data_IF_115423892315
#
_entry.id   IF_115423892315
#
_cell.length_a   1.000
_cell.length_b   1.000
_cell.length_c   1.000
_cell.angle_alpha   90.00
_cell.angle_beta   90.00
_cell.angle_gamma   90.00
#
_symmetry.space_group_name_H-M   'P 1'
#
loop_
_entity.id
_entity.type
_entity.pdbx_description
1 polymer ?
#
# COMPACT_ATOMS: atom_id res chain seq x y z
N UNK A 1 28.43 -7.48 -38.62
CA UNK A 1 27.27 -8.63 -38.69
C UNK A 1 26.55 -8.60 -39.59
N UNK A 2 26.31 -9.34 -40.41
CA UNK A 2 26.05 -9.85 -41.88
C UNK A 2 24.47 -9.48 -41.61
N UNK A 3 23.67 -9.01 -42.97
CA UNK A 3 22.49 -8.74 -42.69
C UNK A 3 21.63 -10.03 -42.16
N UNK A 4 21.95 -11.28 -42.53
CA UNK A 4 21.63 -12.22 -43.27
C UNK A 4 21.28 -12.52 -41.11
N UNK A 5 22.35 -11.94 -39.96
CA UNK A 5 22.50 -12.26 -38.73
C UNK A 5 21.36 -11.61 -38.05
N UNK A 6 20.71 -10.39 -38.87
CA UNK A 6 19.54 -9.56 -38.46
C UNK A 6 18.49 -9.96 -38.76
N UNK A 7 18.10 -10.54 -40.00
CA UNK A 7 16.79 -11.40 -40.20
C UNK A 7 16.48 -12.27 -39.29
N UNK A 8 17.31 -13.02 -38.92
CA UNK A 8 17.18 -14.44 -38.41
C UNK A 8 17.11 -14.42 -36.84
N UNK A 9 17.90 -13.09 -36.53
CA UNK A 9 17.50 -13.17 -34.87
C UNK A 9 15.46 -12.40 -34.92
N UNK A 10 15.25 -11.39 -35.56
CA UNK A 10 13.94 -10.66 -35.57
C UNK A 10 12.80 -11.97 -35.93
N UNK A 11 13.17 -13.03 -36.76
CA UNK A 11 12.46 -13.96 -36.89
C UNK A 11 11.85 -14.75 -35.65
N UNK A 12 12.94 -14.94 -34.61
CA UNK A 12 13.12 -15.68 -33.37
C UNK A 12 12.10 -15.03 -32.38
N UNK A 13 12.50 -13.87 -32.19
CA UNK A 13 11.51 -12.93 -31.76
C UNK A 13 10.23 -13.13 -32.26
N UNK A 14 9.57 -13.25 -33.04
CA UNK A 14 8.21 -13.37 -33.76
C UNK A 14 7.51 -14.76 -33.21
N UNK A 15 8.20 -15.59 -32.90
CA UNK A 15 8.02 -16.99 -32.68
C UNK A 15 7.54 -16.89 -31.51
N UNK A 16 8.09 -16.23 -30.62
CA UNK A 16 7.78 -16.49 -28.97
C UNK A 16 6.44 -15.57 -28.29
N UNK A 17 5.83 -15.06 -29.34
CA UNK A 17 4.36 -14.55 -29.17
C UNK A 17 3.39 -15.55 -29.74
N UNK A 18 3.48 -16.51 -29.54
CA UNK A 18 2.20 -17.29 -30.27
C UNK A 18 1.78 -18.44 -28.84
N UNK A 19 2.14 -18.43 -28.11
CA UNK A 19 2.01 -18.95 -26.70
C UNK A 19 1.00 -18.41 -26.22
N UNK A 20 0.22 -17.94 -26.77
CA UNK A 20 -1.36 -17.82 -25.96
C UNK A 20 -2.46 -18.70 -25.79
N UNK A 21 -2.32 -19.14 -24.12
CA UNK A 21 -3.16 -20.08 -23.99
C UNK A 21 -4.19 -19.63 -23.26
N UNK A 22 -5.16 -19.94 -24.73
CA UNK A 22 -6.67 -20.38 -25.18
C UNK A 22 -6.75 -22.09 -24.02
N UNK A 23 -7.94 -21.97 -23.58
CA UNK A 23 -8.90 -22.92 -23.05
C UNK A 23 -8.75 -23.76 -21.68
N UNK A 24 -10.29 -23.39 -21.58
CA UNK A 24 -11.67 -23.69 -21.54
C UNK A 24 -12.25 -23.65 -20.82
N UNK A 25 -13.32 -23.12 -21.65
CA UNK A 25 -15.07 -22.74 -21.27
C UNK A 25 -15.37 -24.08 -20.40
N UNK A 26 -15.79 -24.21 -19.01
CA UNK A 26 -16.69 -25.38 -18.55
C UNK A 26 -18.27 -24.43 -18.46
N UNK A 27 -19.13 -24.50 -19.75
CA UNK A 27 -20.74 -23.87 -19.25
C UNK A 27 -21.43 -25.16 -18.74
N UNK A 28 -22.83 -25.09 -18.40
CA UNK A 28 -23.17 -25.48 -16.71
C UNK A 28 -23.98 -26.89 -17.55
N UNK A 29 -23.62 -27.97 -16.44
CA UNK A 29 -25.22 -28.67 -16.02
C UNK A 29 -26.09 -28.47 -15.80
N UNK A 30 -27.60 -28.56 -16.75
CA UNK A 30 -28.69 -28.59 -16.30
C UNK A 30 -29.60 -29.39 -15.70
N UNK A 31 -30.33 -28.86 -14.48
CA UNK A 31 -31.51 -29.10 -14.59
C UNK A 31 -31.92 -30.73 -14.35
N UNK A 32 -32.80 -30.45 -12.87
CA UNK A 32 -34.08 -31.15 -12.32
C UNK A 32 -34.57 -30.80 -11.19
N UNK A 33 -35.87 -29.83 -10.52
CA UNK A 33 -36.81 -30.03 -10.95
C UNK A 33 -38.08 -29.58 -10.20
N UNK A 34 -39.11 -28.69 -10.65
CA UNK A 34 -39.99 -28.16 -10.16
C UNK A 34 -40.07 -26.80 -9.46
N UNK A 35 -40.69 -26.01 -10.15
CA UNK A 35 -42.00 -25.12 -9.80
C UNK A 35 -42.81 -24.93 -8.93
N UNK A 36 -44.10 -24.14 -8.14
CA UNK A 36 -43.80 -22.83 -9.07
C UNK A 36 -44.27 -21.71 -7.46
N UNK A 37 -44.17 -20.54 -8.33
CA UNK A 37 -44.85 -19.40 -8.13
C UNK A 37 -44.81 -18.71 -6.67
N UNK A 38 -44.71 -17.43 -6.62
CA UNK A 38 -45.15 -16.00 -7.28
C UNK A 38 -44.96 -14.75 -7.01
N UNK A 39 -45.23 -13.79 -7.83
CA UNK A 39 -45.16 -12.23 -7.47
C UNK A 39 -44.07 -11.45 -7.22
N UNK A 40 -43.86 -10.49 -8.01
CA UNK A 40 -43.06 -9.10 -8.46
C UNK A 40 -42.96 -8.12 -7.38
N UNK A 41 -42.47 -7.12 -7.75
CA UNK A 41 -41.04 -6.31 -7.44
C UNK A 41 -41.50 -5.16 -6.63
N UNK A 42 -40.43 -4.74 -5.61
CA UNK A 42 -40.67 -3.26 -5.06
C UNK A 42 -39.52 -2.87 -4.12
N UNK A 43 -38.74 -2.18 -4.45
CA UNK A 43 -37.91 -0.68 -3.61
C UNK A 43 -37.13 -1.26 -2.35
N UNK A 44 -35.57 -1.31 -2.19
CA UNK A 44 -35.19 -1.22 -1.16
C UNK A 44 -34.61 0.53 -1.28
N UNK A 45 -35.34 1.04 -0.65
CA UNK A 45 -34.76 2.19 0.40
C UNK A 45 -33.61 1.95 1.22
N UNK A 46 -32.74 3.13 1.59
CA UNK A 46 -31.57 2.86 2.14
C UNK A 46 -31.61 3.03 3.41
N UNK A 47 -31.77 2.88 4.47
CA UNK A 47 -31.61 2.65 6.13
C UNK A 47 -30.93 3.94 6.29
N UNK A 48 -31.77 4.79 7.20
CA UNK A 48 -31.24 5.76 8.03
C UNK A 48 -30.86 5.47 9.37
N UNK A 49 -30.68 6.01 10.09
CA UNK A 49 -30.18 5.65 10.86
C UNK A 49 -30.55 7.27 11.84
N UNK A 50 -31.67 7.53 12.84
CA UNK A 50 -31.76 8.36 13.68
C UNK A 50 -31.76 8.50 15.38
N UNK A 51 -30.82 8.71 15.84
CA UNK A 51 -30.24 9.89 16.57
C UNK A 51 -30.26 10.07 18.16
N UNK A 52 -28.77 10.90 18.45
CA UNK A 52 -29.09 12.10 19.28
C UNK A 52 -27.93 12.33 19.87
N UNK A 53 -27.70 13.66 19.57
CA UNK A 53 -27.01 15.14 20.20
C UNK A 53 -26.13 14.80 21.32
N UNK A 54 -24.93 15.58 21.65
CA UNK A 54 -24.41 16.81 20.68
C UNK A 54 -23.29 17.12 22.00
N UNK A 55 -22.44 17.97 21.45
CA UNK A 55 -21.37 18.96 22.17
C UNK A 55 -19.92 18.25 22.43
N UNK A 56 -18.85 18.46 22.17
CA UNK A 56 -18.09 19.56 21.84
C UNK A 56 -16.49 19.01 21.08
N UNK A 57 -15.87 19.80 20.58
CA UNK A 57 -14.83 19.92 19.69
C UNK A 57 -14.52 18.24 18.71
N UNK A 58 -14.91 17.97 18.06
CA UNK A 58 -14.25 17.09 16.83
C UNK A 58 -13.27 17.31 16.59
N UNK A 59 -11.85 17.35 17.14
CA UNK A 59 -10.35 17.30 16.31
C UNK A 59 -10.90 15.67 15.65
N UNK A 60 -10.54 15.07 14.92
CA UNK A 60 -10.04 13.69 14.72
C UNK A 60 -9.30 12.97 15.67
N UNK A 61 -9.53 12.30 16.62
CA UNK A 61 -8.70 11.92 17.35
C UNK A 61 -8.00 11.11 16.53
N UNK A 62 -6.84 11.72 16.10
CA UNK A 62 -5.58 10.76 15.83
C UNK A 62 -5.91 9.44 16.23
N UNK A 63 -5.31 8.32 15.03
CA UNK A 63 -4.70 7.01 15.73
C UNK A 63 -3.88 6.89 16.64
N UNK A 64 -3.53 6.70 18.28
CA UNK A 64 -2.50 6.50 19.11
C UNK A 64 -1.60 5.60 18.45
N UNK A 65 -0.55 5.81 18.09
CA UNK A 65 0.60 4.70 17.67
C UNK A 65 0.69 4.00 18.67
N UNK A 66 1.13 2.72 18.40
CA UNK A 66 1.03 1.47 19.35
C UNK A 66 2.58 1.53 19.95
N UNK A 67 2.60 1.44 21.36
CA UNK A 67 4.29 1.03 22.09
C UNK A 67 5.23 0.68 21.77
N UNK A 68 4.30 -0.67 20.85
CA UNK A 68 5.38 -1.50 20.13
C UNK A 68 5.73 -1.15 19.25
N UNK A 69 5.43 0.04 18.21
CA UNK A 69 6.58 0.86 17.09
C UNK A 69 7.86 1.29 17.56
N UNK A 70 8.92 1.47 17.05
CA UNK A 70 10.33 1.91 17.00
C UNK A 70 10.22 3.02 17.06
N UNK A 71 9.79 4.12 17.95
CA UNK A 71 9.04 5.25 17.65
C UNK A 71 10.73 6.50 18.23
N UNK A 72 11.66 5.67 19.38
CA UNK A 72 12.75 6.32 19.34
C UNK A 72 14.13 5.98 18.21
N UNK A 73 13.62 5.11 17.46
CA UNK A 73 14.67 4.54 16.58
C UNK A 73 14.12 4.97 14.88
N UNK A 74 12.68 5.04 14.54
CA UNK A 74 12.36 5.79 13.63
C UNK A 74 11.30 6.72 13.99
N UNK A 75 11.32 7.67 14.32
CA UNK A 75 10.60 8.63 14.80
C UNK A 75 8.98 9.18 13.84
N UNK A 76 8.12 9.43 14.07
CA UNK A 76 7.24 10.16 12.75
C UNK A 76 7.65 11.89 12.81
N UNK A 77 6.96 12.35 11.83
CA UNK A 77 7.23 13.85 11.95
C UNK A 77 6.26 14.84 12.82
N UNK A 78 6.92 15.66 13.40
CA UNK A 78 5.95 16.25 14.36
C UNK A 78 5.12 16.72 14.01
N UNK A 79 4.17 17.14 12.84
CA UNK A 79 3.15 17.35 12.30
C UNK A 79 2.25 15.70 11.73
N UNK A 80 2.47 14.69 11.86
CA UNK A 80 2.30 13.54 11.55
C UNK A 80 0.30 13.27 12.09
N UNK A 81 -0.19 13.01 10.95
CA UNK A 81 -1.74 12.81 11.05
C UNK A 81 -1.76 11.08 10.83
N UNK A 82 -1.59 10.20 11.76
CA UNK A 82 -1.98 9.05 11.25
C UNK A 82 -3.12 8.62 11.10
N UNK A 83 -2.87 7.96 9.70
CA UNK A 83 -4.11 7.39 9.39
C UNK A 83 -4.64 6.37 9.60
N UNK A 84 -3.93 5.65 9.16
CA UNK A 84 -3.51 3.63 9.76
C UNK A 84 -2.38 3.06 10.12
N UNK A 85 -2.80 1.69 11.14
CA UNK A 85 -1.96 1.17 11.66
C UNK A 85 -2.53 -0.25 11.25
N UNK A 86 -1.10 -0.94 10.78
CA UNK A 86 -1.31 -2.43 10.46
C UNK A 86 -0.62 -3.29 11.24
N UNK A 87 -0.59 -4.14 11.94
CA UNK A 87 -0.17 -4.77 12.80
C UNK A 87 0.07 -6.18 11.81
N UNK A 88 1.29 -6.72 11.96
CA UNK A 88 1.59 -8.63 11.53
C UNK A 88 1.97 -9.26 12.56
N UNK A 89 1.00 -9.87 12.99
CA UNK A 89 1.13 -11.07 14.46
C UNK A 89 2.28 -12.00 14.22
N UNK A 90 2.58 -12.24 12.97
CA UNK A 90 3.62 -13.29 12.36
C UNK A 90 4.82 -13.44 12.67
N UNK A 91 5.07 -12.08 11.93
CA UNK A 91 6.77 -11.43 11.79
C UNK A 91 6.91 -10.17 12.52
N UNK A 92 5.64 -9.65 13.45
CA UNK A 92 5.60 -8.84 14.88
C UNK A 92 5.53 -7.48 13.97
N UNK A 93 5.86 -7.38 12.07
CA UNK A 93 5.91 -5.90 11.49
C UNK A 93 4.53 -5.32 11.94
N UNK A 94 5.25 -3.82 12.06
CA UNK A 94 4.23 -2.45 12.40
C UNK A 94 4.43 -1.77 11.18
N UNK A 95 3.31 -1.44 10.86
CA UNK A 95 3.32 -0.47 9.32
C UNK A 95 2.09 0.72 9.44
N UNK A 96 2.99 2.06 10.08
CA UNK A 96 2.52 3.52 10.09
C UNK A 96 2.04 3.80 8.74
N UNK A 97 0.80 4.42 8.70
CA UNK A 97 0.51 5.30 7.46
C UNK A 97 0.16 6.43 8.35
N UNK A 98 0.92 7.69 7.52
CA UNK A 98 0.35 9.04 7.83
C UNK A 98 0.35 10.18 6.94
N UNK A 99 -0.24 11.65 6.90
CA UNK A 99 0.05 12.26 6.45
C UNK A 99 0.49 13.33 7.18
N UNK A 100 1.32 14.08 6.46
CA UNK A 100 1.98 15.79 7.07
C UNK A 100 1.88 16.71 6.12
N UNK A 101 2.18 17.96 6.39
CA UNK A 101 2.28 19.00 5.73
C UNK A 101 3.65 19.36 5.18
N UNK A 102 4.66 18.26 5.69
CA UNK A 102 5.81 18.51 5.37
C UNK A 102 6.05 18.21 3.72
N UNK A 103 7.13 19.16 2.80
CA UNK A 103 7.33 18.59 1.61
C UNK A 103 7.70 17.11 1.51
N UNK A 104 7.83 16.24 0.10
CA UNK A 104 8.07 15.18 -0.25
C UNK A 104 9.86 15.31 0.15
N UNK A 105 10.18 16.33 -0.07
CA UNK A 105 12.00 16.54 0.23
C UNK A 105 12.28 17.14 1.23
N UNK A 106 11.88 17.43 2.17
CA UNK A 106 11.81 17.18 3.41
C UNK A 106 11.32 16.43 4.28
N UNK A 107 10.48 15.67 4.32
CA UNK A 107 9.99 14.56 4.70
C UNK A 107 11.07 13.22 4.07
N UNK A 108 11.70 13.40 3.16
CA UNK A 108 12.89 12.57 3.07
C UNK A 108 13.97 12.91 3.40
N UNK A 109 14.52 14.51 3.20
CA UNK A 109 15.84 14.71 4.12
C UNK A 109 15.58 14.23 5.79
N UNK A 110 14.64 14.18 6.20
CA UNK A 110 14.27 13.76 7.72
C UNK A 110 14.84 12.68 7.69
N UNK A 111 14.03 11.57 6.99
CA UNK A 111 14.30 10.21 7.21
C UNK A 111 15.87 9.62 6.53
N UNK A 112 16.38 10.26 5.67
CA UNK A 112 17.81 10.27 5.17
C UNK A 112 18.39 10.71 6.74
N UNK A 113 18.44 11.26 7.45
CA UNK A 113 19.45 11.33 8.90
C UNK A 113 18.67 10.77 9.66
N UNK A 114 17.99 10.22 9.68
CA UNK A 114 17.25 9.18 10.78
C UNK A 114 17.79 7.57 10.23
N UNK A 115 17.78 7.53 8.95
CA UNK A 115 18.56 6.31 8.96
C UNK A 115 19.68 6.40 8.28
N UNK A 116 20.97 7.75 8.95
CA UNK A 116 22.02 8.10 8.37
C UNK A 116 22.79 7.05 9.01
N UNK A 117 22.92 6.45 10.31
CA UNK A 117 23.78 5.44 10.84
C UNK A 117 23.47 4.31 11.15
N UNK A 118 22.09 3.73 10.03
CA UNK A 118 21.40 2.81 9.64
C UNK A 118 22.24 1.58 9.18
N UNK A 119 22.59 -0.14 8.78
CA UNK A 119 23.22 -0.95 8.56
C UNK A 119 22.62 -1.25 7.04
N UNK A 120 23.41 -1.49 6.11
CA UNK A 120 22.90 -2.03 4.55
C UNK A 120 21.97 -1.05 4.15
N UNK A 121 21.44 0.32 4.32
CA UNK A 121 21.11 1.43 3.82
C UNK A 121 21.07 1.59 2.48
N UNK A 122 19.68 1.81 1.80
CA UNK A 122 19.73 1.85 0.39
C UNK A 122 18.54 2.69 0.36
N UNK A 123 18.65 3.68 -0.76
CA UNK A 123 17.44 4.37 -1.67
C UNK A 123 17.24 3.98 -2.70
N UNK A 124 15.46 4.38 -3.16
CA UNK A 124 15.29 4.29 -4.45
C UNK A 124 14.47 5.13 -4.39
N UNK A 125 14.43 6.09 -5.56
CA UNK A 125 14.08 7.77 -5.57
C UNK A 125 13.40 7.10 -7.52
N UNK A 126 12.11 7.54 -7.63
CA UNK A 126 11.32 7.01 -8.69
C UNK A 126 10.24 8.36 -9.06
N UNK A 127 10.06 8.63 -9.95
CA UNK A 127 8.96 9.71 -9.83
C UNK A 127 7.79 9.93 -9.27
N UNK A 128 7.27 8.47 -8.52
CA UNK A 128 5.80 8.24 -7.57
C UNK A 128 6.37 8.15 -6.37
N UNK A 129 7.47 8.43 -5.53
CA UNK A 129 7.96 7.76 -4.21
C UNK A 129 9.61 8.02 -4.36
N UNK A 130 9.88 8.29 -3.57
CA UNK A 130 11.06 7.75 -2.13
C UNK A 130 11.38 7.35 -1.33
N UNK A 131 12.13 6.02 -1.54
CA UNK A 131 11.89 4.74 -0.35
C UNK A 131 13.19 4.63 -0.40
N UNK A 132 13.34 4.86 1.57
CA UNK A 132 14.64 4.28 2.07
C UNK A 132 14.52 3.04 3.07
N UNK A 133 15.49 2.13 2.74
CA UNK A 133 15.39 0.47 3.40
C UNK A 133 16.42 0.66 4.17
N UNK A 134 16.75 -0.30 4.95
CA UNK A 134 17.98 -0.74 5.76
C UNK A 134 17.30 -1.21 7.39
N UNK A 135 18.42 -1.26 8.10
CA UNK A 135 18.40 -1.83 9.66
C UNK A 135 18.92 -0.53 10.06
N UNK A 136 18.30 -0.12 11.31
CA UNK A 136 18.67 0.40 12.54
C UNK A 136 18.33 -0.46 14.17
N UNK A 137 19.34 -0.26 14.85
CA UNK A 137 19.89 -0.96 15.90
C UNK A 137 19.14 -3.19 15.72
N UNK A 138 18.10 -3.35 16.17
CA UNK A 138 17.47 -4.42 16.23
C UNK A 138 16.27 -4.32 15.01
N UNK A 139 16.15 -3.28 14.13
CA UNK A 139 14.95 -3.28 13.00
C UNK A 139 15.36 -3.71 12.29
N UNK A 140 14.41 -4.03 10.91
CA UNK A 140 14.52 -3.65 9.90
C UNK A 140 13.45 -2.45 9.20
N UNK A 141 13.88 -1.56 8.99
CA UNK A 141 12.66 0.01 8.35
C UNK A 141 13.08 -0.28 6.80
N UNK A 142 11.25 0.13 6.44
CA UNK A 142 11.23 0.91 5.17
C UNK A 142 10.25 1.75 5.39
N UNK A 143 10.78 2.58 4.76
CA UNK A 143 10.17 4.18 4.62
C UNK A 143 9.72 4.65 3.23
N UNK A 144 8.57 4.59 2.78
CA UNK A 144 8.13 5.08 1.43
C UNK A 144 7.70 6.15 1.80
N UNK A 145 8.14 7.57 0.88
CA UNK A 145 7.26 8.75 1.02
C UNK A 145 7.14 9.36 -0.46
N UNK A 146 5.83 9.52 -0.74
CA UNK A 146 5.04 9.98 -1.88
C UNK A 146 4.10 11.18 -1.67
N UNK A 147 3.88 11.83 -3.00
CA UNK A 147 3.67 13.10 -3.00
C UNK A 147 2.06 13.37 -3.35
N UNK A 148 0.89 12.91 -3.15
CA UNK A 148 -0.27 13.20 -4.26
C UNK A 148 -1.19 14.43 -3.95
N UNK A 149 -1.80 14.80 -5.01
CA UNK A 149 -2.36 16.43 -4.72
C UNK A 149 -1.86 17.58 -3.63
N UNK A 150 -0.10 17.42 -3.66
CA UNK A 150 0.22 18.12 -2.57
C UNK A 150 -0.05 18.29 -1.06
N UNK A 151 -0.25 16.56 -0.89
CA UNK A 151 0.34 16.14 0.63
C UNK A 151 0.99 15.47 0.47
N UNK A 152 1.36 15.35 1.56
CA UNK A 152 2.63 14.20 1.96
C UNK A 152 2.52 13.20 2.51
N UNK A 153 2.24 11.73 1.67
CA UNK A 153 1.90 10.68 2.69
C UNK A 153 3.15 9.61 2.88
N UNK A 154 3.36 8.94 4.25
CA UNK A 154 4.50 8.67 4.89
C UNK A 154 3.78 7.37 5.21
N UNK A 155 4.63 6.08 4.36
CA UNK A 155 4.37 4.76 4.85
C UNK A 155 5.79 4.56 6.15
N UNK A 156 5.66 3.83 7.24
CA UNK A 156 6.90 3.48 7.64
C UNK A 156 6.72 1.72 8.19
N UNK A 157 6.91 1.17 7.62
CA UNK A 157 7.11 -0.15 8.02
C UNK A 157 8.43 -0.84 8.83
N UNK A 158 8.09 -1.10 10.21
CA UNK A 158 9.39 -1.74 10.74
C UNK A 158 9.02 -3.10 11.38
N UNK A 159 10.10 -4.11 11.23
CA UNK A 159 10.19 -5.56 11.88
C UNK A 159 11.34 -5.64 12.63
N UNK A 160 10.95 -6.54 13.62
CA UNK A 160 12.22 -6.94 14.91
C UNK A 160 12.79 -8.09 13.43
N UNK A 161 13.93 -8.02 13.88
CA UNK A 161 15.13 -8.83 13.37
C UNK A 161 16.15 -9.85 14.00
#
# INVERSE_FOLDING_TARGET
MRRKSMLLLVVLIISLTLCGCGGANKEPANTAGNNPSTTTPGKVEPATTAGTQGGTDKTPKGVEVPTEFPIDLVPLLGDAKVDNIIKNSENKAINVNYTTGSSLEDAWAFYQTVMKDGKNVEEVITDAAHIIFGRLGNYSATITIMSHDGITMVNIDTRPE
#
